data_IF_989242335069
#
_entry.id   IF_989242335069
#
_cell.length_a   1.000
_cell.length_b   1.000
_cell.length_c   1.000
_cell.angle_alpha   90.00
_cell.angle_beta   90.00
_cell.angle_gamma   90.00
#
_symmetry.space_group_name_H-M   'P 1'
#
loop_
_entity.id
_entity.type
_entity.pdbx_description
1 polymer ?
#
# COMPACT_ATOMS: atom_id res chain seq x y z
N UNK A 1 -4.01 -8.95 25.83
CA UNK A 1 -3.35 -9.75 25.35
C UNK A 1 -3.77 -9.56 23.66
N UNK A 2 -2.53 -9.40 22.98
CA UNK A 2 -2.34 -8.95 21.14
C UNK A 2 -3.15 -10.07 20.69
N UNK A 3 -3.99 -10.01 19.72
CA UNK A 3 -3.97 -11.42 18.53
C UNK A 3 -2.71 -11.63 17.51
N UNK A 4 -2.15 -12.40 17.59
CA UNK A 4 -1.25 -12.85 16.40
C UNK A 4 -2.53 -12.93 15.54
N UNK A 5 -1.36 -12.67 14.19
CA UNK A 5 -1.70 -12.87 12.34
C UNK A 5 -0.58 -14.02 11.52
N UNK A 6 -1.03 -14.98 11.20
CA UNK A 6 0.04 -15.65 10.12
C UNK A 6 -0.71 -14.54 9.18
N UNK A 7 0.33 -14.29 8.77
CA UNK A 7 0.39 -13.04 7.09
C UNK A 7 1.40 -13.85 5.83
N UNK A 8 0.86 -13.72 4.75
CA UNK A 8 1.31 -14.50 3.95
C UNK A 8 1.37 -13.12 2.75
N UNK A 9 2.74 -12.93 1.99
CA UNK A 9 2.77 -11.99 1.04
C UNK A 9 3.41 -12.59 -0.22
N UNK A 10 2.69 -12.77 -1.15
CA UNK A 10 3.07 -12.99 -2.52
C UNK A 10 3.47 -11.80 -3.30
N UNK A 11 5.08 -11.53 -3.37
CA UNK A 11 5.79 -10.65 -4.22
C UNK A 11 6.08 -10.49 -5.62
N UNK A 12 5.25 -10.43 -6.43
CA UNK A 12 5.26 -10.16 -7.57
C UNK A 12 5.97 -9.20 -8.25
N UNK A 13 6.01 -9.00 -10.02
CA UNK A 13 6.87 -7.97 -10.35
C UNK A 13 5.77 -7.36 -10.52
N UNK A 14 4.47 -7.37 -11.24
CA UNK A 14 4.00 -6.51 -11.52
C UNK A 14 3.16 -6.15 -10.23
N UNK A 15 2.36 -7.07 -9.43
CA UNK A 15 1.24 -6.73 -8.16
C UNK A 15 1.96 -7.65 -6.91
N UNK A 16 1.70 -6.79 -5.78
CA UNK A 16 1.85 -7.84 -4.38
C UNK A 16 0.02 -8.25 -4.04
N UNK A 17 0.16 -8.83 -3.35
CA UNK A 17 -0.86 -9.70 -2.55
C UNK A 17 -0.74 -9.92 -1.28
N UNK A 18 -1.61 -9.22 -0.17
CA UNK A 18 -1.61 -9.90 0.89
C UNK A 18 -2.65 -10.55 1.74
N UNK A 19 -2.24 -11.84 2.48
CA UNK A 19 -3.17 -12.76 2.87
C UNK A 19 -2.97 -12.91 4.57
N UNK A 20 -4.25 -12.85 5.30
CA UNK A 20 -4.10 -13.34 6.25
C UNK A 20 -4.74 -14.20 7.18
N UNK A 21 -4.60 -14.58 8.29
CA UNK A 21 -5.89 -15.28 9.47
C UNK A 21 -5.03 -14.99 10.69
N UNK A 22 -6.51 -15.04 11.23
CA UNK A 22 -6.30 -14.67 13.00
C UNK A 22 -5.62 -16.21 13.66
N UNK A 23 -5.03 -16.25 14.82
CA UNK A 23 -4.36 -17.32 15.32
C UNK A 23 -5.82 -18.29 16.08
N UNK A 24 -6.18 -19.27 16.08
CA UNK A 24 -7.29 -20.06 15.64
C UNK A 24 -8.36 -19.78 14.81
N UNK A 25 -8.53 -19.27 13.97
CA UNK A 25 -9.30 -19.04 12.53
C UNK A 25 -8.95 -19.86 11.70
N UNK A 26 -9.62 -20.91 10.90
CA UNK A 26 -9.45 -21.46 9.77
C UNK A 26 -9.45 -20.90 8.28
N UNK A 27 -10.35 -19.56 8.36
CA UNK A 27 -10.61 -19.01 7.02
C UNK A 27 -9.44 -18.13 6.65
N UNK A 28 -8.77 -18.06 5.96
CA UNK A 28 -7.79 -17.04 5.12
C UNK A 28 -8.64 -15.95 4.37
N UNK A 29 -8.12 -14.72 4.96
CA UNK A 29 -8.81 -13.46 4.11
C UNK A 29 -7.62 -12.51 3.48
N UNK A 30 -8.29 -12.51 2.05
CA UNK A 30 -6.75 -11.57 1.45
C UNK A 30 -7.46 -10.36 1.66
N UNK A 31 -6.19 -9.57 1.80
CA UNK A 31 -6.11 -7.53 2.46
C UNK A 31 -6.41 -6.71 1.54
N UNK A 32 -7.58 -5.95 1.71
CA UNK A 32 -8.07 -5.04 0.71
C UNK A 32 -7.07 -3.97 1.24
N UNK A 33 -6.56 -3.43 0.27
CA UNK A 33 -5.79 -1.99 0.33
C UNK A 33 -6.38 -1.07 -0.28
N UNK A 34 -6.59 -0.32 0.56
CA UNK A 34 -7.21 1.54 -0.21
C UNK A 34 -5.92 2.30 -0.86
N UNK A 35 -6.65 2.02 -1.89
CA UNK A 35 -5.23 2.79 -3.09
C UNK A 35 -6.24 3.74 -4.12
N UNK A 36 -5.13 5.04 -4.60
CA UNK A 36 -5.56 5.97 -5.73
C UNK A 36 -5.74 5.36 -6.65
N UNK A 37 -6.60 5.13 -7.19
CA UNK A 37 -6.95 4.40 -8.40
C UNK A 37 -7.63 5.43 -9.69
N UNK A 38 -7.48 7.00 -9.53
CA UNK A 38 -7.73 7.88 -10.22
C UNK A 38 -7.47 9.68 -9.46
N UNK A 39 -7.56 10.55 -9.93
CA UNK A 39 -7.75 11.79 -9.72
C UNK A 39 -8.58 11.97 -7.80
N UNK A 40 -7.55 12.07 -7.06
CA UNK A 40 -8.54 12.02 -5.62
C UNK A 40 -9.29 10.66 -5.47
N UNK A 41 -9.21 9.84 -6.26
CA UNK A 41 -10.56 8.67 -6.34
C UNK A 41 -9.68 7.08 -5.10
N UNK A 42 -10.41 7.44 -4.14
CA UNK A 42 -9.73 5.90 -3.30
C UNK A 42 -10.60 4.34 -4.03
N UNK A 43 -10.19 3.51 -4.05
CA UNK A 43 -10.61 2.43 -4.22
C UNK A 43 -10.45 1.38 -3.00
N UNK A 44 -10.77 0.45 -2.60
CA UNK A 44 -9.85 -0.60 -2.30
C UNK A 44 -10.21 -1.75 -2.78
N UNK A 45 -8.28 -2.62 -3.38
CA UNK A 45 -8.11 -3.44 -3.92
C UNK A 45 -7.28 -4.24 -3.34
N UNK A 46 -7.47 -5.75 -3.74
CA UNK A 46 -6.65 -6.92 -3.07
C UNK A 46 -5.25 -7.12 -3.78
N UNK A 47 -4.95 -6.30 -4.62
CA UNK A 47 -3.69 -6.16 -5.64
C UNK A 47 -3.04 -4.94 -5.53
N UNK A 48 -2.10 -4.83 -4.67
CA UNK A 48 -1.54 -3.31 -4.82
C UNK A 48 -0.13 -3.23 -5.83
N UNK A 49 -0.21 -2.51 -6.85
CA UNK A 49 0.88 -2.31 -7.61
C UNK A 49 2.78 -2.33 -6.92
N UNK A 50 3.25 -3.48 -7.47
CA UNK A 50 4.93 -3.55 -7.02
C UNK A 50 5.61 -2.55 -7.89
N UNK A 51 4.98 -1.51 -8.09
CA UNK A 51 5.93 -0.58 -8.83
C UNK A 51 6.00 0.66 -7.60
N UNK A 52 6.99 1.47 -7.93
CA UNK A 52 6.84 2.89 -7.52
C UNK A 52 7.22 3.81 -8.60
N UNK A 53 7.06 4.90 -8.45
CA UNK A 53 6.93 5.95 -9.99
C UNK A 53 7.63 7.01 -9.13
N UNK A 54 9.53 6.86 -9.33
CA UNK A 54 10.13 8.46 -9.57
C UNK A 54 10.37 9.39 -10.80
N UNK A 55 9.36 10.56 -10.10
CA UNK A 55 9.41 11.40 -10.86
C UNK A 55 10.76 12.51 -10.90
N UNK A 56 10.80 12.62 -11.83
CA UNK A 56 12.08 13.53 -12.59
C UNK A 56 12.30 14.71 -11.80
N UNK A 57 13.35 15.56 -11.41
CA UNK A 57 13.38 16.95 -10.97
C UNK A 57 12.30 17.63 -11.59
N UNK A 58 11.44 18.36 -10.58
CA UNK A 58 10.34 19.49 -11.18
C UNK A 58 8.98 18.93 -12.03
N UNK A 59 9.13 17.82 -12.54
CA UNK A 59 7.96 16.84 -12.96
C UNK A 59 6.75 16.81 -12.51
N UNK A 60 6.57 16.66 -10.76
CA UNK A 60 5.84 17.09 -10.18
C UNK A 60 5.49 17.98 -9.01
N UNK A 61 4.82 18.71 -8.81
CA UNK A 61 4.70 19.61 -7.78
C UNK A 61 4.76 18.93 -6.53
N UNK A 62 5.96 19.29 -5.84
CA UNK A 62 5.94 18.28 -3.88
C UNK A 62 4.76 18.52 -3.43
N UNK A 63 3.89 19.48 -3.35
CA UNK A 63 2.30 19.80 -3.03
C UNK A 63 1.69 18.88 -2.92
N UNK A 64 1.24 18.08 -4.36
CA UNK A 64 0.77 16.97 -4.85
C UNK A 64 0.88 15.66 -4.72
N UNK A 65 2.07 15.40 -4.16
CA UNK A 65 2.41 14.15 -3.80
C UNK A 65 2.47 13.67 -2.28
N UNK A 66 1.76 14.80 -1.76
CA UNK A 66 1.35 14.18 -0.12
C UNK A 66 -0.17 13.23 -0.74
N UNK A 67 -0.11 12.21 0.21
CA UNK A 67 -1.14 11.74 0.51
C UNK A 67 -2.07 12.38 1.47
N UNK A 68 -3.62 12.64 1.37
CA UNK A 68 -4.02 13.03 2.68
C UNK A 68 -4.92 11.56 3.55
N UNK A 69 -3.56 11.67 4.67
CA UNK A 69 -4.20 11.53 5.49
C UNK A 69 -3.12 10.62 6.91
N UNK A 70 -2.49 10.96 7.79
CA UNK A 70 -1.96 10.20 8.65
C UNK A 70 -1.94 8.94 8.68
N UNK A 71 -0.35 8.63 8.41
CA UNK A 71 0.56 7.80 9.09
C UNK A 71 1.68 8.11 8.82
N UNK A 72 3.07 8.29 9.94
CA UNK A 72 4.30 8.76 9.95
C UNK A 72 5.21 8.80 8.89
N UNK A 73 5.96 9.97 8.88
CA UNK A 73 6.54 10.93 8.20
C UNK A 73 8.29 9.61 8.31
N UNK A 74 8.10 8.49 7.17
CA UNK A 74 9.21 7.97 6.67
C UNK A 74 10.48 9.34 6.40
N UNK A 75 11.19 9.39 7.50
CA UNK A 75 12.74 9.95 7.23
C UNK A 75 13.53 9.65 6.43
N UNK A 76 13.91 10.16 5.04
CA UNK A 76 15.14 10.13 4.48
C UNK A 76 14.91 9.77 2.97
N UNK A 77 13.48 9.14 2.02
CA UNK A 77 13.71 8.87 1.05
C UNK A 77 13.04 9.95 0.24
N UNK A 78 13.49 9.76 -1.12
CA UNK A 78 12.78 10.98 -1.93
C UNK A 78 11.47 10.79 -2.22
N UNK A 79 10.78 11.56 -2.37
CA UNK A 79 8.95 11.62 -2.60
C UNK A 79 9.05 10.64 -4.21
N UNK A 80 8.00 9.32 -3.66
CA UNK A 80 7.59 8.93 -4.74
C UNK A 80 6.11 8.49 -4.64
N UNK A 81 5.63 7.76 -5.42
CA UNK A 81 3.92 7.49 -5.52
C UNK A 81 3.83 6.54 -5.77
N UNK A 82 3.08 5.15 -5.51
CA UNK A 82 2.48 3.96 -5.56
C UNK A 82 1.13 4.03 -6.58
#
# INVERSE_FOLDING_TARGET
>A
MATRYTVGIDLGTSNTVVAFAAEGEDRIQVLEIEQLVGRGELAARTLLPSVRYHPAAGELDPATLRLVASAGEGQGAPPAVL
#
